data_IF_062602287768
#
_entry.id   IF_062602287768
#
_cell.length_a   1.000
_cell.length_b   1.000
_cell.length_c   1.000
_cell.angle_alpha   90.00
_cell.angle_beta   90.00
_cell.angle_gamma   90.00
#
_symmetry.space_group_name_H-M   'P 1'
#
loop_
_entity.id
_entity.type
_entity.pdbx_description
1 polymer ?
#
# COMPACT_ATOMS: atom_id res chain seq x y z
N UNK A 1 -5.80 -12.90 -3.31
CA UNK A 1 -4.76 -13.26 -4.95
C UNK A 1 -4.78 -12.71 -6.12
N UNK A 2 -6.19 -12.68 -6.71
CA UNK A 2 -6.49 -12.26 -8.20
C UNK A 2 -6.01 -10.81 -8.39
N UNK A 3 -6.25 -10.05 -7.78
CA UNK A 3 -5.45 -9.00 -7.89
C UNK A 3 -3.86 -8.95 -7.58
N UNK A 4 -3.56 -9.71 -6.64
CA UNK A 4 -1.95 -9.81 -6.89
C UNK A 4 -1.16 -10.04 -7.71
N UNK A 5 -2.18 -11.23 -8.53
CA UNK A 5 -1.57 -11.82 -9.14
C UNK A 5 -1.50 -10.93 -10.87
N UNK A 6 -2.55 -10.01 -11.15
CA UNK A 6 -2.50 -9.08 -12.31
C UNK A 6 -1.34 -8.04 -12.15
N UNK A 7 -0.98 -7.20 -10.59
CA UNK A 7 -0.11 -6.46 -10.63
C UNK A 7 1.00 -6.72 -10.49
N UNK A 8 1.51 -8.02 -10.04
CA UNK A 8 2.81 -8.99 -10.03
C UNK A 8 3.95 -8.95 -10.86
N UNK A 9 3.57 -8.39 -11.92
CA UNK A 9 4.20 -7.79 -13.25
C UNK A 9 4.88 -6.23 -12.81
N UNK A 10 3.91 -5.61 -12.61
CA UNK A 10 4.66 -4.19 -12.04
C UNK A 10 5.09 -4.15 -11.06
N UNK A 11 4.84 -4.97 -10.06
CA UNK A 11 5.57 -4.88 -8.74
C UNK A 11 6.95 -5.30 -8.21
N UNK A 12 7.20 -6.94 -9.96
CA UNK A 12 8.93 -6.84 -9.90
C UNK A 12 9.48 -5.99 -10.43
N UNK A 13 8.96 -5.12 -11.41
CA UNK A 13 9.37 -3.87 -11.69
C UNK A 13 9.95 -2.86 -11.06
N UNK A 14 9.49 -2.74 -10.27
CA UNK A 14 9.90 -1.57 -9.57
C UNK A 14 11.28 -1.46 -8.29
N UNK A 15 11.57 -0.82 -7.50
CA UNK A 15 12.36 -0.70 -6.80
C UNK A 15 12.33 -1.24 -5.76
N UNK A 16 11.41 -1.00 -4.76
CA UNK A 16 11.11 -1.10 -3.79
C UNK A 16 8.85 -1.50 -3.61
N UNK A 17 8.46 -2.57 -3.05
CA UNK A 17 7.15 -2.62 -2.81
C UNK A 17 6.83 -1.98 -1.39
N UNK A 18 6.10 -1.00 -1.60
CA UNK A 18 5.19 -0.03 -0.07
C UNK A 18 4.11 -0.83 0.80
N UNK A 19 3.67 -1.58 1.22
CA UNK A 19 2.01 -2.05 1.96
C UNK A 19 1.41 -1.32 2.94
N UNK A 20 0.29 -0.84 2.96
CA UNK A 20 0.10 -0.21 3.91
C UNK A 20 -1.13 -1.24 4.84
N UNK A 21 -0.34 -2.48 5.16
CA UNK A 21 -1.21 -3.45 5.37
C UNK A 21 -2.47 -4.13 5.37
N UNK A 22 -3.24 -5.22 6.31
CA UNK A 22 -4.71 -5.68 5.39
C UNK A 22 -4.11 -6.88 4.70
N UNK A 23 -2.97 -7.54 4.94
CA UNK A 23 -2.24 -8.41 3.79
C UNK A 23 -3.11 -9.66 3.52
N UNK A 24 -3.70 -10.73 4.45
CA UNK A 24 -3.53 -11.84 4.29
C UNK A 24 -5.87 -12.04 4.72
N UNK A 25 -6.02 -11.69 5.52
CA UNK A 25 -7.36 -11.80 6.30
C UNK A 25 -8.21 -10.70 5.99
N UNK A 26 -9.28 -11.50 5.26
CA UNK A 26 -10.46 -10.15 4.02
C UNK A 26 -10.91 -9.44 5.85
N UNK A 27 -10.73 -9.53 7.05
CA UNK A 27 -11.67 -8.38 7.88
C UNK A 27 -12.96 -9.23 7.73
N UNK A 28 -13.34 -9.68 9.64
CA UNK A 28 -14.79 -9.74 9.73
C UNK A 28 -16.18 -9.55 8.73
N UNK A 29 -15.99 -8.33 8.13
CA UNK A 29 -16.79 -6.98 7.60
C UNK A 29 -16.83 -7.23 6.36
N UNK A 30 -16.54 -8.27 5.53
CA UNK A 30 -15.98 -7.83 4.36
C UNK A 30 -16.41 -9.03 3.72
N UNK A 31 -16.78 -9.49 2.39
CA UNK A 31 -17.23 -10.51 1.42
C UNK A 31 -15.85 -11.03 1.39
N UNK A 32 -15.68 -12.29 1.30
CA UNK A 32 -14.63 -13.22 0.65
C UNK A 32 -13.88 -12.47 -0.59
N UNK A 33 -12.99 -11.55 -1.14
CA UNK A 33 -12.73 -11.26 -2.10
C UNK A 33 -12.29 -12.32 -3.26
N UNK A 34 -12.52 -12.35 -4.34
CA UNK A 34 -12.28 -12.97 -5.72
C UNK A 34 -10.85 -13.35 -5.62
N UNK A 35 -10.52 -14.73 -5.34
CA UNK A 35 -9.98 -15.83 -5.61
C UNK A 35 -8.88 -15.68 -3.85
N UNK A 36 -9.92 -15.75 -3.17
CA UNK A 36 -9.44 -15.91 -1.60
C UNK A 36 -8.88 -17.06 -1.37
N UNK A 37 -7.11 -17.09 -1.20
CA UNK A 37 -6.45 -17.65 -0.84
C UNK A 37 -5.18 -16.87 -0.14
N UNK A 38 -5.62 -16.82 1.40
CA UNK A 38 -4.36 -16.46 2.00
C UNK A 38 -2.67 -17.23 1.81
N UNK A 39 -2.88 -18.30 1.51
CA UNK A 39 -1.74 -19.04 1.69
C UNK A 39 -0.97 -19.25 0.09
N UNK A 40 -1.49 -19.15 -0.32
CA UNK A 40 -1.26 -18.99 -2.00
C UNK A 40 -0.65 -17.65 -1.75
N UNK A 41 -1.15 -16.34 -1.36
CA UNK A 41 -0.81 -14.62 -1.18
C UNK A 41 0.14 -14.96 -0.62
N UNK A 42 0.33 -15.79 0.41
CA UNK A 42 1.87 -15.23 0.85
C UNK A 42 2.62 -16.33 0.53
N UNK A 43 2.48 -17.45 -0.18
CA UNK A 43 3.79 -17.41 -1.05
C UNK A 43 4.35 -16.75 -2.40
N UNK A 44 3.22 -15.97 -2.96
CA UNK A 44 2.93 -14.93 -4.18
C UNK A 44 4.17 -13.76 -2.86
N UNK A 45 3.46 -13.13 -2.27
CA UNK A 45 4.24 -12.32 -1.23
C UNK A 45 5.77 -12.85 -1.18
N UNK A 46 6.54 -13.88 -0.49
CA UNK A 46 7.44 -14.40 0.02
C UNK A 46 8.66 -14.63 -1.61
N UNK A 47 7.48 -14.45 -2.75
CA UNK A 47 8.39 -15.23 -3.49
C UNK A 47 8.87 -13.59 -5.11
N UNK A 48 8.20 -12.36 -4.16
CA UNK A 48 8.93 -11.28 -4.29
C UNK A 48 10.38 -10.44 -4.65
N UNK A 49 10.58 -10.04 -5.86
CA UNK A 49 11.98 -10.29 -6.09
C UNK A 49 12.55 -8.82 -5.38
N UNK A 50 11.78 -7.97 -5.64
CA UNK A 50 12.45 -6.37 -4.76
C UNK A 50 12.13 -6.46 -3.30
N UNK A 51 12.76 -5.73 -2.71
CA UNK A 51 12.56 -5.63 -1.27
C UNK A 51 11.56 -4.96 -1.23
N UNK A 52 10.94 -5.04 0.17
CA UNK A 52 8.94 -4.95 0.65
C UNK A 52 8.80 -4.18 1.99
N UNK A 53 8.09 -3.34 1.83
CA UNK A 53 8.23 -2.98 3.44
C UNK A 53 6.73 -2.92 4.19
N UNK A 54 6.12 -3.51 4.59
CA UNK A 54 4.66 -3.63 5.40
C UNK A 54 4.54 -2.84 6.74
N UNK A 55 3.62 -1.90 6.64
CA UNK A 55 3.00 -1.44 7.85
C UNK A 55 1.90 -2.47 8.52
N UNK A 56 1.26 -2.24 9.21
CA UNK A 56 0.55 -3.34 10.06
C UNK A 56 -0.82 -2.71 9.58
N UNK A 57 -1.75 -3.69 9.15
CA UNK A 57 -3.14 -3.22 8.76
C UNK A 57 -3.89 -4.26 10.43
N UNK A 58 -5.19 -3.81 10.61
CA UNK A 58 -5.80 -3.70 11.86
C UNK A 58 -6.29 -5.18 11.26
N UNK A 59 -6.58 -5.66 9.99
CA UNK A 59 -7.07 -7.28 10.33
C UNK A 59 -5.60 -8.10 10.48
N UNK A 60 -4.56 -8.00 10.21
CA UNK A 60 -3.06 -8.31 10.10
C UNK A 60 -2.68 -8.75 11.88
N UNK A 61 -2.43 -9.92 12.27
CA UNK A 61 -2.40 -10.69 13.12
C UNK A 61 -0.90 -11.99 12.96
N UNK A 62 -0.54 -11.92 14.78
CA UNK A 62 0.69 -12.19 14.97
C UNK A 62 1.02 -13.72 13.75
N UNK A 63 -0.41 -14.42 13.51
CA UNK A 63 0.07 -15.66 12.69
C UNK A 63 -0.24 -14.98 11.58
N UNK A 64 0.09 -13.75 10.78
CA UNK A 64 -0.12 -13.69 9.47
C UNK A 64 1.90 -14.03 9.53
N UNK A 65 2.14 -12.98 10.08
CA UNK A 65 3.92 -13.03 10.28
C UNK A 65 4.25 -14.41 10.12
N UNK A 66 4.09 -15.22 10.93
CA UNK A 66 4.30 -17.29 10.52
C UNK A 66 4.19 -17.53 9.45
N UNK A 67 3.63 -16.77 8.09
CA UNK A 67 3.53 -16.79 6.91
C UNK A 67 4.24 -16.21 5.78
N UNK A 68 4.65 -14.92 6.20
CA UNK A 68 5.65 -14.20 5.42
C UNK A 68 6.97 -13.78 5.85
N UNK A 69 7.75 -13.97 5.21
CA UNK A 69 9.44 -13.57 5.48
C UNK A 69 9.57 -12.04 5.74
N UNK A 70 8.42 -11.27 5.59
CA UNK A 70 8.95 -10.01 5.48
C UNK A 70 8.00 -9.70 7.10
N UNK A 71 8.78 -8.59 7.89
CA UNK A 71 8.34 -7.98 9.39
C UNK A 71 6.96 -7.46 8.74
N UNK A 72 5.63 -7.48 9.38
CA UNK A 72 4.32 -6.97 9.15
C UNK A 72 3.79 -6.47 10.16
N UNK A 73 4.59 -6.37 11.49
CA UNK A 73 4.07 -6.02 12.62
C UNK A 73 4.34 -4.53 12.87
N UNK A 74 5.20 -3.89 12.27
CA UNK A 74 5.24 -2.54 12.36
C UNK A 74 4.47 -1.81 12.29
N UNK A 75 3.98 -0.76 13.30
CA UNK A 75 2.64 0.15 13.22
C UNK A 75 2.81 1.18 11.75
N UNK A 76 4.03 1.14 11.48
CA UNK A 76 4.01 2.36 10.37
C UNK A 76 5.87 2.12 9.56
N UNK A 77 6.16 2.46 9.15
CA UNK A 77 7.31 2.61 8.53
C UNK A 77 7.53 3.64 8.18
N UNK A 78 8.62 4.05 8.23
CA UNK A 78 9.56 5.51 7.96
C UNK A 78 10.97 5.26 6.94
N UNK A 79 11.06 5.59 5.65
CA UNK A 79 11.89 5.65 5.07
C UNK A 79 12.25 6.67 4.16
N UNK A 80 13.28 6.74 3.44
CA UNK A 80 14.34 7.57 2.66
C UNK A 80 14.30 7.17 1.45
N UNK A 81 13.30 7.57 0.36
CA UNK A 81 13.98 6.47 -1.09
C UNK A 81 14.10 7.55 -1.59
N UNK A 82 15.34 8.21 -2.61
CA UNK A 82 15.82 9.45 -3.30
C UNK A 82 15.45 10.53 -2.92
N UNK A 83 15.94 10.78 -1.97
CA UNK A 83 15.54 12.31 -1.83
C UNK A 83 14.06 12.67 -0.62
N UNK A 84 12.69 11.60 -0.99
CA UNK A 84 12.06 11.80 -0.41
C UNK A 84 11.56 10.97 0.67
N UNK A 85 10.91 11.83 1.90
CA UNK A 85 10.59 10.82 3.06
C UNK A 85 9.28 10.27 2.76
N UNK A 86 8.83 9.10 2.96
CA UNK A 86 8.03 8.96 3.19
C UNK A 86 7.64 8.17 4.21
N UNK A 87 6.18 8.00 5.08
CA UNK A 87 5.82 7.25 5.60
C UNK A 87 4.81 6.40 5.37
N UNK A 88 4.82 4.81 5.69
CA UNK A 88 3.18 4.18 5.54
C UNK A 88 2.60 4.04 6.69
N UNK A 89 1.64 4.10 6.99
CA UNK A 89 0.64 2.85 7.54
C UNK A 89 -0.36 3.15 7.46
N UNK A 90 -1.27 2.14 8.09
CA UNK A 90 -2.88 1.29 7.59
C UNK A 90 -3.61 2.53 7.64
N UNK A 91 -4.46 3.40 8.75
CA UNK A 91 -5.02 4.34 9.01
C UNK A 91 -4.86 6.08 9.44
N UNK A 92 -5.66 7.30 8.58
CA UNK A 92 -5.09 7.87 8.91
C UNK A 92 -6.02 8.86 9.46
N UNK A 93 -5.47 8.96 10.37
CA UNK A 93 -5.97 9.32 11.77
C UNK A 93 -4.76 10.47 12.83
N UNK A 94 -5.73 10.47 13.70
CA UNK A 94 -5.20 12.05 14.48
C UNK A 94 -3.67 11.71 14.93
N UNK A 95 -3.11 10.60 14.79
CA UNK A 95 -1.47 10.07 15.43
C UNK A 95 -0.87 10.20 14.09
N UNK A 96 -1.79 9.80 12.75
CA UNK A 96 -1.39 9.83 11.52
C UNK A 96 -0.77 11.16 11.39
N UNK A 97 -1.95 12.08 11.64
CA UNK A 97 -1.69 14.22 11.44
C UNK A 97 -0.21 14.42 12.25
N UNK A 98 -0.66 13.97 13.24
CA UNK A 98 0.95 14.58 14.39
C UNK A 98 1.95 13.92 13.90
N UNK A 99 2.13 12.57 13.44
CA UNK A 99 2.94 12.41 12.59
C UNK A 99 3.54 13.29 11.17
N UNK A 100 3.01 13.85 10.44
CA UNK A 100 2.91 14.88 9.38
C UNK A 100 3.07 16.37 10.01
N UNK A 101 3.27 16.76 10.88
CA UNK A 101 3.49 18.04 11.89
C UNK A 101 5.05 17.46 12.16
N UNK A 102 5.50 16.43 12.48
CA UNK A 102 6.62 16.03 13.01
C UNK A 102 8.06 16.06 12.15
N UNK A 103 7.41 14.77 11.02
CA UNK A 103 8.28 14.64 10.51
C UNK A 103 8.56 15.19 9.06
N UNK A 104 7.73 16.06 9.02
CA UNK A 104 7.35 16.62 7.26
C UNK A 104 7.12 15.80 6.40
N UNK A 105 7.02 14.85 6.02
CA UNK A 105 6.76 13.66 4.71
C UNK A 105 6.52 14.35 3.66
N UNK A 106 7.36 14.01 2.58
CA UNK A 106 7.11 14.38 1.06
C UNK A 106 5.70 13.76 1.14
N UNK A 107 5.42 12.47 1.53
CA UNK A 107 5.10 11.39 0.93
C UNK A 107 4.11 10.72 2.16
N UNK A 108 2.72 10.83 2.78
CA UNK A 108 2.42 9.69 3.74
C UNK A 108 0.96 8.66 2.46
N UNK A 109 1.49 7.36 2.99
CA UNK A 109 0.80 5.92 2.45
C UNK A 109 -0.25 5.80 3.22
N UNK A 110 -1.04 5.34 3.36
CA UNK A 110 -2.57 5.09 4.00
C UNK A 110 -3.31 3.85 3.03
N UNK A 111 -4.30 2.81 3.55
CA UNK A 111 -5.17 2.39 3.17
C UNK A 111 -6.47 2.35 4.23
N UNK A 112 -6.94 1.39 4.13
CA UNK A 112 -8.23 0.98 5.50
C UNK A 112 -9.41 1.42 4.59
N UNK A 113 -9.30 2.72 4.18
CA UNK A 113 -10.96 3.09 3.25
C UNK A 113 -11.37 2.60 2.54
N UNK A 114 -10.22 1.57 1.47
CA UNK A 114 -10.52 0.85 0.03
C UNK A 114 -10.68 2.24 -0.96
N UNK A 115 -10.46 3.15 -1.04
CA UNK A 115 -10.16 4.41 -1.86
C UNK A 115 -9.51 5.41 -2.32
N UNK A 116 -9.30 4.79 -3.44
CA UNK A 116 -8.00 5.69 -3.95
C UNK A 116 -8.00 6.90 -3.52
N UNK A 117 -7.15 7.92 -3.41
CA UNK A 117 -6.67 9.06 -2.56
C UNK A 117 -5.63 9.52 -3.37
N UNK A 118 -5.37 10.97 -3.72
CA UNK A 118 -4.19 12.03 -3.73
C UNK A 118 -4.31 13.16 -3.68
N UNK A 119 -4.53 13.41 -2.63
CA UNK A 119 -4.44 14.56 -1.69
C UNK A 119 -3.36 15.26 -1.19
N UNK A 120 -3.69 16.65 -0.93
CA UNK A 120 -2.35 17.40 0.19
C UNK A 120 -2.91 17.74 1.52
N UNK A 121 -1.97 17.26 2.30
CA UNK A 121 -2.28 18.08 3.71
C UNK A 121 -1.09 18.57 4.09
N UNK A 122 -0.82 20.32 3.75
CA UNK A 122 -0.09 20.91 4.12
C UNK A 122 0.87 20.93 2.65
N UNK A 123 2.45 20.33 3.13
CA UNK A 123 3.10 19.88 2.00
C UNK A 123 3.81 18.39 2.09
N UNK A 124 2.31 17.73 2.44
CA UNK A 124 2.78 16.58 2.70
C UNK A 124 1.96 15.63 1.27
N UNK A 125 2.03 15.12 -0.15
CA UNK A 125 1.07 14.57 -0.34
C UNK A 125 0.76 12.83 0.31
N UNK A 126 -0.84 12.87 0.56
CA UNK A 126 -1.42 12.24 0.98
C UNK A 126 -1.59 10.93 0.14
N UNK A 127 -1.31 9.64 -0.02
CA UNK A 127 -1.45 8.43 -1.42
C UNK A 127 -2.20 7.20 -0.24
N UNK A 128 -3.40 7.43 -0.56
CA UNK A 128 -4.18 5.89 -0.86
C UNK A 128 -4.31 5.55 -2.37
N UNK A 129 -3.24 4.06 -2.10
CA UNK A 129 -3.34 3.64 -3.43
C UNK A 129 -4.90 2.63 -4.18
N UNK A 130 -5.98 2.87 -2.90
CA UNK A 130 -7.26 2.38 -2.97
C UNK A 130 -7.19 0.61 -2.69
N UNK A 131 -7.25 -0.15 -3.10
CA UNK A 131 -7.52 -1.74 -2.82
C UNK A 131 -7.81 -2.57 -3.85
N UNK A 132 -6.48 -3.83 -3.54
CA UNK A 132 -6.03 -4.59 -5.13
C UNK A 132 -7.61 -5.56 -5.65
N UNK A 133 -8.65 -5.69 -4.09
CA UNK A 133 -9.98 -6.73 -3.81
C UNK A 133 -10.95 -6.39 -3.48
N UNK A 134 -11.24 -5.60 -2.91
CA UNK A 134 -12.45 -4.69 -2.06
C UNK A 134 -12.68 -3.41 -2.52
N UNK A 135 -12.43 -2.85 -3.74
CA UNK A 135 -12.20 -1.06 -3.92
C UNK A 135 -13.68 -0.80 -3.32
N UNK A 136 -13.97 0.10 -3.26
CA UNK A 136 -15.22 1.29 -2.36
C UNK A 136 -15.10 2.27 -3.53
N UNK A 137 -16.27 2.95 -4.34
CA UNK A 137 -16.65 3.77 -5.17
C UNK A 137 -15.50 3.76 -6.14
N UNK A 138 -14.56 2.85 -6.84
CA UNK A 138 -13.31 2.76 -7.53
C UNK A 138 -13.62 1.31 -8.01
N UNK A 139 -12.89 1.36 -9.10
CA UNK A 139 -12.04 -0.17 -9.38
C UNK A 139 -10.88 -0.15 -8.76
N UNK A 140 -10.47 -1.62 -8.70
CA UNK A 140 -9.24 -2.20 -7.90
C UNK A 140 -7.83 -1.11 -8.48
N UNK A 141 -7.40 -1.43 -7.61
CA UNK A 141 -6.16 -0.14 -8.10
C UNK A 141 -5.31 -0.11 -7.38
N UNK A 142 -3.92 0.21 -7.51
CA UNK A 142 -2.50 0.06 -7.33
C UNK A 142 -1.81 1.38 -7.07
N UNK A 143 -0.50 1.91 -6.84
CA UNK A 143 -0.39 2.96 -6.67
C UNK A 143 1.23 2.85 -7.36
N UNK A 144 1.98 3.57 -8.12
CA UNK A 144 3.75 4.29 -8.87
C UNK A 144 4.15 5.44 -8.27
N UNK A 145 5.21 5.64 -7.29
CA UNK A 145 5.95 6.73 -7.20
C UNK A 145 7.25 6.32 -8.21
N UNK A 146 6.99 7.49 -9.03
CA UNK A 146 8.26 7.26 -10.03
C UNK A 146 8.87 8.61 -9.32
N UNK A 147 10.19 8.38 -9.00
CA UNK A 147 11.13 9.62 -8.40
C UNK A 147 11.66 9.82 -9.57
N UNK A 148 12.26 9.54 -10.50
CA UNK A 148 12.76 9.80 -11.27
C UNK A 148 12.36 10.98 -12.34
N UNK A 149 10.69 10.92 -12.43
CA UNK A 149 9.71 11.61 -12.89
C UNK A 149 9.25 12.56 -12.06
N UNK A 150 9.06 12.63 -10.88
CA UNK A 150 8.90 13.22 -9.72
C UNK A 150 7.39 12.92 -9.47
N UNK A 151 6.61 12.10 -10.02
CA UNK A 151 5.47 11.80 -10.33
C UNK A 151 4.28 10.82 -9.24
N UNK A 152 3.40 10.72 -9.15
CA UNK A 152 2.85 9.60 -8.08
C UNK A 152 1.16 9.15 -8.92
N UNK A 153 1.30 8.08 -9.47
CA UNK A 153 0.30 7.71 -10.31
C UNK A 153 -0.83 6.39 -9.43
N UNK A 154 -1.97 6.56 -9.65
CA UNK A 154 -2.97 6.36 -9.05
C UNK A 154 -3.35 5.06 -10.37
N UNK A 155 -3.23 3.77 -10.31
CA UNK A 155 -3.36 2.90 -11.92
C UNK A 155 -4.52 1.80 -11.68
N UNK A 156 -5.39 1.39 -12.56
CA UNK A 156 -5.85 0.00 -12.52
C UNK A 156 -5.16 -0.91 -12.23
N UNK A 157 -5.70 -2.06 -12.35
CA UNK A 157 -4.83 -3.48 -12.16
C UNK A 157 -4.39 -3.61 -13.58
N UNK A 158 -5.15 -3.10 -14.99
CA UNK A 158 -4.60 -3.11 -15.92
C UNK A 158 -3.37 -1.96 -16.89
N UNK A 159 -3.25 -1.27 -15.88
CA UNK A 159 -2.09 -0.17 -15.49
C UNK A 159 -2.50 1.28 -16.60
N UNK A 160 -4.25 1.68 -16.32
CA UNK A 160 -4.37 2.37 -16.94
C UNK A 160 -3.96 3.46 -15.33
N UNK A 161 -4.02 4.86 -16.12
CA UNK A 161 -4.16 6.11 -14.84
C UNK A 161 -5.31 6.73 -14.58
N UNK A 162 -5.69 6.29 -12.89
CA UNK A 162 -6.57 6.69 -12.68
C UNK A 162 -6.86 8.18 -12.50
N UNK A 163 -5.89 8.40 -10.99
CA UNK A 163 -5.19 9.67 -10.50
C UNK A 163 -3.93 9.95 -10.63
N UNK A 164 -3.83 11.44 -10.79
CA UNK A 164 -1.99 11.04 -10.67
C UNK A 164 -1.38 12.86 -10.21
N UNK A 165 -0.68 13.01 -9.61
CA UNK A 165 0.12 14.25 -9.53
C UNK A 165 1.75 14.69 -9.08
N UNK A 166 1.66 15.81 -9.51
CA UNK A 166 3.71 15.83 -8.57
C UNK A 166 3.90 15.79 -7.51
N UNK A 167 4.99 15.39 -7.57
CA UNK A 167 5.56 15.59 -5.56
C UNK A 167 5.98 16.96 -5.45
#
# INVERSE_FOLDING_TARGET
LAGWKRVSGFLNEGDLVLHAGDILYHGPRNPLPEGYNPKELAEAINSLKPPALFARGNCDADVDQLLLRFPIQSPYIFCFLEGLRIIVLHELDQRSRQMIELYEPDILVFGHTHKPDLSKEGKTLLLNPGSLSLPKDSEPTFALIDTAEGSVYVLSLEGNVVLQTKI
#
